data_IF_545986479314
#
_entry.id   IF_545986479314
#
_cell.length_a   1.000
_cell.length_b   1.000
_cell.length_c   1.000
_cell.angle_alpha   90.00
_cell.angle_beta   90.00
_cell.angle_gamma   90.00
#
_symmetry.space_group_name_H-M   'P 1'
#
loop_
_entity.id
_entity.type
_entity.pdbx_description
1 polymer ?
#
# COMPACT_ATOMS: atom_id res chain seq x y z
N UNK A 1 -3.50 -12.55 -14.17
CA UNK A 1 -2.44 -11.34 -14.67
C UNK A 1 -1.95 -11.05 -13.19
N UNK A 2 -1.11 -11.81 -12.61
CA UNK A 2 -0.80 -11.37 -10.70
C UNK A 2 0.67 -11.24 -10.89
N UNK A 3 1.66 -12.06 -11.49
CA UNK A 3 2.57 -12.43 -11.12
C UNK A 3 3.97 -11.67 -11.26
N UNK A 4 3.75 -10.30 -11.51
CA UNK A 4 4.82 -8.87 -11.52
C UNK A 4 4.88 -7.79 -11.13
N UNK A 5 3.87 -8.07 -9.97
CA UNK A 5 3.55 -6.43 -9.17
C UNK A 5 4.57 -5.98 -8.36
N UNK A 6 5.18 -4.94 -8.04
CA UNK A 6 6.29 -4.72 -7.08
C UNK A 6 6.32 -4.25 -6.02
N UNK A 7 5.22 -5.35 -5.48
CA UNK A 7 4.75 -5.23 -4.08
C UNK A 7 5.84 -5.62 -3.11
N UNK A 8 6.64 -5.06 -2.09
CA UNK A 8 8.03 -5.19 -1.57
C UNK A 8 6.98 -5.78 -0.16
N UNK A 9 7.36 -6.94 -0.03
CA UNK A 9 7.20 -7.64 1.90
C UNK A 9 8.07 -6.52 2.62
N UNK A 10 7.09 -6.49 3.65
CA UNK A 10 7.30 -6.03 5.06
C UNK A 10 8.52 -6.54 6.04
N UNK A 11 8.88 -6.69 6.14
CA UNK A 11 10.18 -7.64 6.84
C UNK A 11 9.96 -7.31 8.51
N UNK A 12 10.01 -5.94 9.14
CA UNK A 12 10.44 -5.31 10.31
C UNK A 12 9.87 -3.86 10.45
N UNK A 13 9.56 -4.05 12.21
CA UNK A 13 9.36 -2.21 11.96
C UNK A 13 9.68 -2.33 13.34
N UNK A 14 10.48 -1.22 13.90
CA UNK A 14 10.51 -0.95 15.31
C UNK A 14 10.62 0.76 14.94
N UNK A 15 10.91 1.58 16.20
CA UNK A 15 10.90 2.90 15.94
C UNK A 15 12.33 3.63 15.50
N UNK A 16 12.30 3.85 14.35
CA UNK A 16 13.10 4.85 13.62
C UNK A 16 13.49 3.61 12.61
N UNK A 17 13.19 2.33 12.50
CA UNK A 17 13.19 1.18 11.47
C UNK A 17 12.56 0.80 10.37
N UNK A 18 12.22 1.27 9.40
CA UNK A 18 11.43 0.18 7.98
C UNK A 18 11.86 -0.67 7.80
N UNK A 19 11.88 -2.23 7.29
CA UNK A 19 12.55 -2.62 6.85
C UNK A 19 11.61 -3.59 5.87
N UNK A 20 12.24 -3.44 4.69
CA UNK A 20 11.43 -4.23 3.48
C UNK A 20 12.06 -4.60 2.41
N UNK A 21 11.70 -5.73 1.82
CA UNK A 21 12.50 -6.13 0.47
C UNK A 21 11.99 -7.02 -0.64
N UNK A 22 12.67 -7.00 -1.48
CA UNK A 22 11.60 -7.21 -3.06
C UNK A 22 12.62 -8.11 -3.79
N UNK A 23 11.85 -9.82 -4.17
CA UNK A 23 12.57 -10.64 -4.73
C UNK A 23 13.26 -10.02 -5.80
N UNK A 24 14.30 -10.17 -6.25
CA UNK A 24 14.75 -9.71 -7.50
C UNK A 24 14.53 -10.38 -8.59
N UNK A 25 13.43 -11.42 -8.40
CA UNK A 25 13.19 -12.00 -9.68
C UNK A 25 11.66 -11.21 -10.19
N UNK A 26 11.42 -9.96 -9.46
CA UNK A 26 10.67 -9.54 -9.90
C UNK A 26 11.05 -7.97 -10.56
N UNK A 27 12.42 -7.82 -10.05
CA UNK A 27 13.32 -7.00 -10.43
C UNK A 27 14.10 -6.90 -12.26
N UNK A 28 13.60 -8.32 -12.34
CA UNK A 28 14.64 -8.77 -13.99
C UNK A 28 14.35 -7.34 -15.07
N UNK A 29 13.45 -6.97 -14.85
CA UNK A 29 13.30 -5.79 -16.54
C UNK A 29 13.83 -4.39 -15.87
N UNK A 30 14.23 -4.11 -14.18
CA UNK A 30 14.83 -2.89 -13.91
C UNK A 30 16.22 -2.82 -13.68
N UNK A 31 16.80 -1.67 -13.56
CA UNK A 31 18.37 -1.01 -13.63
C UNK A 31 17.98 -0.92 -11.86
N UNK A 32 16.43 0.58 -11.39
CA UNK A 32 16.77 1.12 -10.21
C UNK A 32 15.65 0.94 -9.56
N UNK A 33 14.78 1.03 -8.35
CA UNK A 33 13.92 1.29 -7.94
C UNK A 33 13.64 2.54 -7.22
N UNK A 34 12.21 3.07 -7.54
CA UNK A 34 12.33 4.36 -6.47
C UNK A 34 11.15 3.72 -5.48
N UNK A 35 11.42 4.51 -4.76
CA UNK A 35 10.32 4.35 -3.32
C UNK A 35 9.91 5.84 -3.14
N UNK A 36 8.51 5.78 -2.86
CA UNK A 36 7.44 7.20 -2.58
C UNK A 36 6.80 6.73 -1.55
N UNK A 37 6.38 7.72 -0.88
CA UNK A 37 5.84 7.74 0.21
C UNK A 37 4.63 8.43 0.08
N UNK A 38 3.44 8.42 1.30
CA UNK A 38 2.46 9.21 1.74
C UNK A 38 1.91 9.14 2.94
N UNK A 39 1.25 10.27 3.74
CA UNK A 39 0.15 10.20 5.19
C UNK A 39 -1.22 9.50 4.70
N UNK A 40 -1.28 9.14 3.63
CA UNK A 40 -3.00 8.58 3.26
C UNK A 40 -3.13 7.77 1.86
N UNK A 41 -4.04 6.84 1.79
CA UNK A 41 -4.18 6.14 0.92
C UNK A 41 -4.55 7.18 -0.17
N UNK A 42 -5.19 8.35 -0.07
CA UNK A 42 -5.56 9.03 -1.57
C UNK A 42 -4.01 9.49 -2.09
N UNK A 43 -3.21 9.79 -1.87
CA UNK A 43 -2.12 11.02 -1.76
C UNK A 43 -0.91 9.98 -2.63
N UNK A 44 -1.34 8.89 -2.14
CA UNK A 44 -0.34 7.80 -2.03
C UNK A 44 -0.76 6.96 -3.48
N UNK A 45 -1.95 6.76 -4.09
CA UNK A 45 -2.40 6.47 -5.34
C UNK A 45 -2.21 7.04 -6.29
N UNK A 46 -2.73 8.67 -5.90
CA UNK A 46 -2.66 10.01 -6.82
C UNK A 46 -1.41 10.60 -7.13
N UNK A 47 -0.51 10.95 -6.05
CA UNK A 47 0.92 11.70 -6.02
C UNK A 47 1.35 11.40 -4.90
N UNK A 48 2.22 9.59 -4.70
CA UNK A 48 3.49 9.93 -3.45
C UNK A 48 4.25 10.77 -3.91
N UNK A 49 5.21 11.08 -2.64
CA UNK A 49 5.96 11.72 -2.86
C UNK A 49 7.56 11.28 -2.58
N UNK A 50 8.23 11.29 -3.44
CA UNK A 50 9.63 10.77 -3.61
C UNK A 50 10.47 10.67 -2.31
N UNK A 51 11.19 9.69 -1.95
CA UNK A 51 11.93 9.63 -0.53
C UNK A 51 13.30 9.30 -1.21
N UNK A 52 13.39 7.83 -2.32
CA UNK A 52 14.81 7.41 -2.08
C UNK A 52 14.87 6.81 -3.47
N UNK A 53 15.59 6.40 -4.37
CA UNK A 53 16.04 5.45 -5.11
C UNK A 53 17.48 4.63 -4.65
N UNK A 54 17.35 3.52 -5.74
CA UNK A 54 18.50 2.92 -5.42
C UNK A 54 18.27 1.79 -6.21
N UNK A 55 19.95 1.37 -6.48
CA UNK A 55 19.96 -0.02 -7.71
C UNK A 55 19.42 -1.55 -7.47
N UNK A 56 18.54 -2.03 -8.41
CA UNK A 56 18.15 -3.52 -8.31
C UNK A 56 18.96 -4.56 -7.99
N UNK A 57 18.91 -5.37 -6.96
CA UNK A 57 19.92 -6.34 -6.43
C UNK A 57 20.33 -5.97 -5.19
N UNK A 58 20.38 -4.55 -5.29
CA UNK A 58 21.32 -3.91 -3.88
C UNK A 58 20.35 -3.76 -2.43
N UNK A 59 21.68 -3.13 -2.23
CA UNK A 59 20.68 -2.74 -0.50
C UNK A 59 21.10 -1.34 -0.06
N UNK A 60 19.82 -0.85 0.02
CA UNK A 60 19.61 0.75 0.41
C UNK A 60 19.47 0.51 2.22
N UNK A 61 20.81 1.57 2.65
CA UNK A 61 20.22 1.81 4.35
C UNK A 61 20.35 3.56 4.33
N UNK A 62 19.23 3.81 4.93
CA UNK A 62 19.61 5.23 5.08
C UNK A 62 20.65 5.96 5.98
N UNK A 63 20.58 7.02 6.33
CA UNK A 63 22.11 7.39 7.23
C UNK A 63 21.61 7.55 8.36
N UNK A 64 20.75 7.14 9.18
CA UNK A 64 19.78 7.40 10.32
C UNK A 64 20.24 6.14 10.95
N UNK A 65 19.53 5.14 9.85
CA UNK A 65 19.79 3.55 10.50
C UNK A 65 21.22 3.03 10.74
N UNK A 66 21.96 3.66 9.69
CA UNK A 66 23.64 3.52 9.63
C UNK A 66 24.17 3.86 10.82
N UNK A 67 23.53 4.48 11.58
CA UNK A 67 24.35 5.75 13.16
C UNK A 67 23.73 4.35 14.09
N UNK A 68 22.90 3.65 13.91
CA UNK A 68 22.02 3.14 15.15
C UNK A 68 22.26 1.77 15.75
N UNK A 69 22.97 1.00 14.93
CA UNK A 69 23.92 -0.25 14.65
C UNK A 69 22.79 -1.29 15.27
N UNK A 70 21.95 -0.91 15.15
CA UNK A 70 20.68 -1.92 15.09
C UNK A 70 20.37 -3.04 13.81
N UNK A 71 21.25 -3.61 13.16
CA UNK A 71 21.05 -4.22 11.93
C UNK A 71 21.31 -5.66 11.70
N UNK A 72 20.19 -6.28 12.21
CA UNK A 72 20.15 -7.69 12.38
C UNK A 72 20.37 -8.18 11.07
N UNK A 73 21.56 -9.08 11.00
CA UNK A 73 22.09 -9.65 9.26
C UNK A 73 21.03 -10.94 8.98
N UNK A 74 19.75 -10.97 8.51
CA UNK A 74 19.22 -11.59 7.64
C UNK A 74 19.57 -11.79 6.24
N UNK A 75 19.59 -13.07 6.20
CA UNK A 75 20.16 -13.47 4.49
C UNK A 75 19.60 -13.00 3.69
N UNK A 76 20.37 -12.47 2.49
CA UNK A 76 20.64 -11.50 1.87
C UNK A 76 20.06 -12.36 0.29
N UNK A 77 20.39 -13.17 0.19
CA UNK A 77 19.72 -14.41 -1.06
C UNK A 77 18.65 -13.78 -1.68
N UNK A 78 18.99 -13.87 -3.23
CA UNK A 78 17.92 -13.52 -3.80
C UNK A 78 16.67 -12.16 -3.63
N UNK A 79 17.46 -10.97 -2.42
CA UNK A 79 16.44 -9.89 -2.34
C UNK A 79 17.32 -8.85 -2.67
N UNK A 80 16.43 -7.73 -2.65
CA UNK A 80 16.78 -6.57 -2.65
C UNK A 80 16.49 -5.94 -1.40
N UNK A 81 16.77 -5.44 -0.82
CA UNK A 81 16.20 -4.75 1.02
C UNK A 81 16.41 -3.37 1.16
N UNK A 82 15.79 -2.62 1.54
CA UNK A 82 15.77 -1.64 1.89
C UNK A 82 15.70 -1.07 3.29
N UNK A 83 16.31 -0.39 4.15
CA UNK A 83 16.21 -0.33 5.85
C UNK A 83 16.39 1.41 5.95
N UNK A 84 15.25 2.19 6.37
CA UNK A 84 15.54 3.40 6.36
C UNK A 84 14.44 3.57 7.88
N UNK A 85 14.70 4.93 8.07
CA UNK A 85 14.27 5.91 9.50
C UNK A 85 13.27 6.87 8.39
N UNK A 86 12.00 6.69 9.22
CA UNK A 86 10.80 7.94 8.75
C UNK A 86 11.48 8.79 9.14
N UNK A 87 11.81 9.07 9.98
CA UNK A 87 12.02 10.52 10.15
C UNK A 87 12.99 11.03 9.73
N UNK A 88 14.13 10.60 8.29
CA UNK A 88 14.87 11.05 7.46
C UNK A 88 14.02 11.81 6.19
N UNK A 89 12.68 11.36 6.79
CA UNK A 89 11.91 11.88 5.34
C UNK A 89 10.72 12.57 5.86
N UNK A 90 10.38 12.16 6.72
CA UNK A 90 8.66 13.10 7.51
C UNK A 90 9.25 14.48 7.14
N UNK A 91 8.07 14.89 6.50
CA UNK A 91 7.97 16.31 5.87
C UNK A 91 6.70 16.72 7.26
N UNK A 92 6.72 18.01 6.84
CA UNK A 92 5.71 18.93 7.70
C UNK A 92 4.18 19.13 7.02
N UNK A 93 3.21 18.82 7.65
CA UNK A 93 2.31 18.97 6.96
C UNK A 93 1.83 20.38 6.06
N UNK A 94 1.52 20.77 5.13
CA UNK A 94 1.17 21.78 4.13
C UNK A 94 0.17 20.92 3.34
N UNK A 95 -1.09 22.14 3.52
CA UNK A 95 -2.30 21.75 2.87
C UNK A 95 -2.01 21.59 1.56
N UNK A 96 -2.73 20.50 0.82
CA UNK A 96 -2.53 20.62 -0.89
C UNK A 96 -1.37 19.49 -1.11
N UNK A 97 0.03 19.93 -0.15
CA UNK A 97 0.73 18.27 -0.93
C UNK A 97 1.27 17.64 0.23
N UNK A 98 1.61 16.43 -1.09
CA UNK A 98 1.49 15.43 -0.13
C UNK A 98 2.58 15.17 1.02
N UNK A 99 2.71 14.49 2.18
CA UNK A 99 2.94 14.52 3.21
C UNK A 99 3.93 13.31 3.47
N UNK A 100 5.14 12.85 3.99
CA UNK A 100 5.38 11.74 4.76
C UNK A 100 5.29 11.76 6.26
N UNK A 101 4.45 10.70 6.58
CA UNK A 101 4.54 10.85 8.13
C UNK A 101 5.74 10.73 8.66
N UNK A 102 5.44 11.04 10.41
CA UNK A 102 6.00 10.92 10.98
C UNK A 102 6.29 9.61 11.80
N UNK A 103 7.41 9.09 12.42
CA UNK A 103 7.59 7.61 12.75
C UNK A 103 6.05 6.69 13.78
N UNK A 104 5.12 7.75 14.62
CA UNK A 104 4.29 7.23 15.11
C UNK A 104 3.18 7.28 14.21
N UNK A 105 3.17 7.13 12.40
CA UNK A 105 1.90 7.50 12.38
C UNK A 105 1.79 6.32 10.86
N UNK A 106 0.73 6.02 10.30
CA UNK A 106 0.53 5.09 9.24
C UNK A 106 1.02 5.89 7.88
N UNK A 107 2.50 5.17 7.57
CA UNK A 107 3.43 5.31 6.03
C UNK A 107 1.90 4.70 5.24
N UNK A 108 2.08 5.21 3.61
CA UNK A 108 1.66 4.40 2.52
C UNK A 108 2.78 4.28 1.27
N UNK A 109 3.56 3.40 1.19
CA UNK A 109 4.40 3.24 0.40
C UNK A 109 4.23 2.65 -0.88
N UNK A 110 5.02 3.68 -2.16
CA UNK A 110 4.37 2.95 -3.52
C UNK A 110 6.05 2.82 -4.00
N UNK A 111 6.16 1.87 -5.10
CA UNK A 111 7.22 1.81 -5.55
C UNK A 111 7.36 0.95 -7.29
N UNK A 112 8.15 2.07 -7.67
CA UNK A 112 8.36 1.92 -9.27
C UNK A 112 10.20 1.14 -9.61
N UNK A 113 9.66 0.75 -10.98
CA UNK A 113 11.30 0.20 -11.20
C UNK A 113 11.57 1.09 -12.21
N UNK A 114 12.74 1.21 -13.04
CA UNK A 114 12.92 2.26 -13.61
C UNK A 114 13.64 1.19 -15.09
N UNK A 115 13.24 1.07 -16.12
CA UNK A 115 13.95 -0.22 -16.93
C UNK A 115 15.26 0.11 -17.69
N UNK A 116 15.65 -1.20 -17.67
CA UNK A 116 17.14 -1.44 -17.92
C UNK A 116 17.52 -1.05 -19.55
N UNK A 117 16.52 -0.74 -20.30
CA UNK A 117 16.67 -0.49 -22.08
C UNK A 117 15.97 0.34 -22.20
N UNK A 118 15.15 1.27 -21.23
CA UNK A 118 14.93 2.59 -21.54
C UNK A 118 15.08 3.43 -20.09
N UNK A 119 16.35 3.82 -20.06
CA UNK A 119 16.49 4.40 -18.48
C UNK A 119 15.64 6.46 -17.93
N UNK A 120 14.94 6.56 -19.51
CA UNK A 120 13.90 7.72 -19.49
C UNK A 120 12.83 7.38 -18.82
N UNK A 121 12.62 5.92 -18.39
CA UNK A 121 10.94 5.47 -18.57
C UNK A 121 10.86 4.68 -17.31
N UNK A 122 9.90 5.11 -16.09
CA UNK A 122 9.62 3.96 -15.21
C UNK A 122 8.48 3.31 -15.19
N UNK A 123 8.34 2.34 -14.92
CA UNK A 123 6.95 1.66 -14.74
C UNK A 123 5.75 2.68 -14.17
N UNK A 124 4.75 2.60 -14.16
CA UNK A 124 3.33 2.38 -13.37
C UNK A 124 3.99 2.18 -11.77
N UNK A 125 3.08 2.41 -10.75
CA UNK A 125 3.36 2.79 -9.47
C UNK A 125 3.15 0.99 -9.14
N UNK A 126 3.34 0.26 -8.43
CA UNK A 126 3.23 -1.16 -7.70
C UNK A 126 2.07 -0.76 -6.85
N UNK A 127 1.13 -1.92 -6.17
CA UNK A 127 0.28 -1.86 -5.11
C UNK A 127 0.86 -0.79 -4.00
N UNK A 128 0.06 0.14 -3.09
CA UNK A 128 0.05 0.93 -2.30
C UNK A 128 0.56 0.02 -0.82
N UNK A 129 1.80 0.11 -0.29
CA UNK A 129 2.06 -0.96 0.57
C UNK A 129 1.84 -0.43 2.41
N UNK A 130 1.06 -0.42 2.96
CA UNK A 130 0.46 0.09 4.43
C UNK A 130 1.52 -0.52 5.38
N UNK A 131 2.30 0.60 5.98
CA UNK A 131 3.32 0.28 7.11
C UNK A 131 2.58 0.61 8.44
N UNK A 132 2.15 0.19 9.13
CA UNK A 132 1.60 0.32 10.87
C UNK A 132 2.19 1.25 11.11
N UNK A 133 1.87 2.06 12.06
CA UNK A 133 3.22 3.03 13.44
C UNK A 133 3.90 1.92 13.94
N UNK A 134 5.26 2.15 14.54
CA UNK A 134 6.20 0.98 15.33
C UNK A 134 5.57 1.00 16.41
N UNK A 135 4.69 0.75 17.25
CA UNK A 135 3.80 0.48 18.55
C UNK A 135 3.00 -0.68 17.99
N UNK A 136 2.44 -0.67 16.62
CA UNK A 136 1.44 -1.40 16.26
C UNK A 136 1.17 -2.90 16.63
N UNK A 137 2.64 -3.55 16.74
CA UNK A 137 2.75 -5.09 16.41
C UNK A 137 2.88 -4.98 18.49
N UNK A 138 2.99 -4.13 19.40
CA UNK A 138 3.39 -4.31 20.31
C UNK A 138 2.28 -4.33 21.30
N UNK A 139 1.15 -3.62 20.81
CA UNK A 139 -0.55 -3.86 21.48
C UNK A 139 -1.20 -4.79 21.51
N UNK A 140 -2.12 -4.63 22.64
CA UNK A 140 -2.66 -6.11 22.83
C UNK A 140 -3.75 -6.48 22.08
N UNK A 141 -4.23 -5.55 21.35
CA UNK A 141 -5.05 -5.53 20.56
C UNK A 141 -5.10 -4.91 18.86
N UNK A 142 -4.15 -5.11 18.15
CA UNK A 142 -3.90 -4.14 16.72
C UNK A 142 -5.01 -3.61 16.28
N UNK A 143 -5.84 -2.69 15.88
CA UNK A 143 -6.20 -2.18 14.86
C UNK A 143 -5.90 -1.04 13.81
N UNK A 144 -5.54 -1.57 12.60
CA UNK A 144 -5.34 -0.61 11.32
C UNK A 144 -6.59 -0.77 10.29
N UNK A 145 -6.73 0.64 10.36
CA UNK A 145 -7.96 1.12 9.97
C UNK A 145 -7.15 2.57 8.89
N UNK A 146 -7.56 2.93 7.55
CA UNK A 146 -7.85 3.78 6.92
C UNK A 146 -8.70 3.90 5.83
N UNK A 147 -8.90 4.99 5.37
CA UNK A 147 -10.17 5.88 4.68
C UNK A 147 -9.11 5.98 3.54
N UNK A 148 -10.32 6.06 2.70
CA UNK A 148 -9.55 6.64 0.80
C UNK A 148 -10.91 6.62 -0.08
N UNK A 149 -10.67 7.43 -0.98
CA UNK A 149 -11.65 7.39 -2.30
C UNK A 149 -11.69 6.51 -3.75
N UNK A 150 -11.87 5.72 -3.73
CA UNK A 150 -12.24 4.27 -4.50
C UNK A 150 -12.24 5.22 -6.34
N UNK A 151 -11.30 5.26 -6.85
CA UNK A 151 -11.18 5.77 -8.35
C UNK A 151 -11.87 4.89 -8.70
N UNK A 152 -12.83 6.05 -10.11
CA UNK A 152 -13.88 5.40 -10.93
C UNK A 152 -12.96 5.20 -12.33
N UNK A 153 -13.42 3.81 -12.77
CA UNK A 153 -13.29 3.12 -13.51
C UNK A 153 -14.26 3.57 -14.89
N UNK A 154 -13.48 3.31 -16.11
CA UNK A 154 -14.55 4.13 -17.30
C UNK A 154 -15.66 2.62 -17.30
N UNK A 155 -15.61 1.59 -16.93
CA UNK A 155 -16.21 0.36 -16.78
C UNK A 155 -16.15 -0.61 -15.48
N UNK A 156 -17.26 -0.80 -15.12
CA UNK A 156 -17.22 -1.99 -14.20
C UNK A 156 -16.53 -3.03 -15.01
N UNK A 157 -14.98 -3.33 -14.06
CA UNK A 157 -14.39 -4.30 -15.16
C UNK A 157 -15.33 -5.66 -14.46
N UNK A 158 -15.08 -7.12 -15.44
CA UNK A 158 -15.78 -8.06 -14.81
C UNK A 158 -14.40 -8.69 -13.70
N UNK A 159 -13.02 -8.43 -13.64
CA UNK A 159 -12.09 -8.47 -12.54
C UNK A 159 -10.91 -7.13 -12.21
N UNK A 160 -10.95 -6.94 -10.87
CA UNK A 160 -10.04 -5.66 -10.45
C UNK A 160 -8.88 -6.19 -10.50
N UNK A 161 -8.14 -5.07 -11.44
CA UNK A 161 -6.56 -4.88 -11.37
C UNK A 161 -6.01 -3.40 -11.78
N UNK A 162 -5.79 -3.32 -12.51
CA UNK A 162 -5.25 -2.20 -13.19
C UNK A 162 -6.53 -0.88 -13.22
N UNK A 163 -5.87 0.32 -13.15
CA UNK A 163 -6.63 1.44 -12.81
C UNK A 163 -7.12 1.27 -11.27
N UNK A 164 -7.13 -0.32 -10.61
CA UNK A 164 -7.78 0.34 -9.48
C UNK A 164 -6.76 0.53 -8.45
N UNK A 165 -7.58 1.30 -7.33
CA UNK A 165 -6.88 1.22 -6.01
C UNK A 165 -6.51 0.18 -5.15
N UNK A 166 -4.86 -0.27 -5.36
CA UNK A 166 -4.61 -1.52 -4.74
C UNK A 166 -3.82 -1.27 -3.58
N UNK A 167 -4.08 -2.10 -2.57
CA UNK A 167 -3.71 -1.58 -1.08
C UNK A 167 -3.35 -2.75 -0.29
N UNK A 168 -2.06 -2.97 -0.51
CA UNK A 168 -1.24 -4.70 0.33
C UNK A 168 -1.24 -4.40 2.11
N UNK A 169 -2.21 -4.94 2.50
CA UNK A 169 -1.96 -4.82 3.92
C UNK A 169 -1.04 -5.09 4.78
N UNK A 170 -1.01 -5.12 6.13
CA UNK A 170 -0.25 -5.57 6.85
C UNK A 170 -0.27 -7.33 7.05
N UNK A 171 0.71 -8.32 7.07
CA UNK A 171 0.52 -9.53 6.64
C UNK A 171 -0.16 -9.64 8.15
N UNK A 172 -0.85 -11.16 8.22
CA UNK A 172 -1.84 -11.65 9.76
C UNK A 172 -2.94 -12.05 9.71
N UNK A 173 -3.48 -13.17 10.24
CA UNK A 173 -4.61 -13.48 10.37
C UNK A 173 -5.84 -12.25 10.80
N UNK A 174 -6.29 -11.86 9.49
CA UNK A 174 -7.35 -10.87 9.69
C UNK A 174 -9.25 -10.84 9.59
N UNK A 175 -9.71 -9.74 10.64
CA UNK A 175 -10.89 -9.33 10.17
C UNK A 175 -11.10 -8.55 9.62
N UNK A 176 -11.17 -8.04 8.16
CA UNK A 176 -11.30 -7.38 7.72
C UNK A 176 -12.53 -6.72 7.30
N UNK A 177 -12.91 -5.25 7.56
CA UNK A 177 -14.32 -5.21 7.68
C UNK A 177 -14.00 -3.62 6.44
N UNK A 178 -14.62 -3.49 5.34
CA UNK A 178 -14.87 -2.71 4.85
C UNK A 178 -16.18 -1.92 3.83
N UNK A 179 -16.46 -0.93 4.52
CA UNK A 179 -17.39 0.06 4.56
C UNK A 179 -17.48 1.01 3.28
N UNK A 180 -18.62 0.67 2.54
CA UNK A 180 -18.77 1.64 1.66
C UNK A 180 -20.05 3.04 2.18
N UNK A 181 -19.24 3.83 2.43
CA UNK A 181 -19.71 5.50 2.77
C UNK A 181 -19.60 6.63 1.97
N UNK A 182 -20.34 5.83 0.96
CA UNK A 182 -20.90 6.98 -0.20
C UNK A 182 -22.41 6.62 -0.01
N UNK A 183 -23.46 7.47 -0.49
CA UNK A 183 -24.75 7.41 -0.29
C UNK A 183 -25.17 7.03 -1.41
N UNK A 184 -24.81 7.39 -2.58
CA UNK A 184 -25.31 6.82 -3.81
C UNK A 184 -24.34 5.90 -5.14
N UNK A 185 -23.35 5.70 -4.84
CA UNK A 185 -22.73 4.82 -5.33
C UNK A 185 -22.06 3.86 -4.70
N UNK A 186 -21.81 2.55 -5.89
CA UNK A 186 -21.81 1.18 -5.54
C UNK A 186 -19.77 1.07 -5.40
N UNK A 187 -19.65 0.81 -4.49
CA UNK A 187 -18.01 0.02 -4.42
C UNK A 187 -17.97 -1.36 -4.73
N UNK A 188 -16.81 -2.01 -5.75
CA UNK A 188 -16.33 -2.74 -6.28
C UNK A 188 -15.24 -2.85 -5.13
N UNK A 189 -14.89 -4.42 -4.98
CA UNK A 189 -13.96 -4.87 -3.86
C UNK A 189 -13.13 -6.27 -4.02
N UNK A 190 -12.23 -6.48 -4.78
CA UNK A 190 -11.67 -7.59 -4.89
C UNK A 190 -10.74 -8.20 -3.56
N UNK A 191 -10.27 -8.88 -3.35
CA UNK A 191 -9.27 -9.77 -2.33
C UNK A 191 -7.85 -10.60 -3.13
N UNK A 192 -7.85 -10.41 -4.39
CA UNK A 192 -6.96 -11.32 -5.11
C UNK A 192 -7.26 -10.92 -6.74
N UNK A 193 -5.84 -10.34 -7.17
CA UNK A 193 -5.92 -10.13 -8.67
C UNK A 193 -6.67 -10.86 -9.42
N UNK A 194 -7.80 -10.54 -10.19
CA UNK A 194 -8.72 -11.27 -11.24
C UNK A 194 -9.29 -11.99 -10.54
N UNK A 195 -9.85 -11.95 -8.86
CA UNK A 195 -10.92 -12.13 -8.50
C UNK A 195 -12.48 -11.28 -9.27
N UNK A 196 -13.66 -11.75 -9.46
CA UNK A 196 -14.51 -11.11 -9.67
C UNK A 196 -14.76 -10.42 -8.81
N UNK A 197 -15.11 -8.88 -9.26
CA UNK A 197 -15.48 -7.89 -7.67
C UNK A 197 -16.90 -8.30 -6.84
N UNK A 198 -16.74 -7.93 -5.65
CA UNK A 198 -17.95 -8.38 -4.34
C UNK A 198 -18.50 -6.32 -4.80
N UNK A 199 -19.53 -6.51 -5.02
CA UNK A 199 -20.25 -5.56 -4.53
C UNK A 199 -20.64 -4.75 -3.43
N UNK A 200 -20.52 -3.59 -2.90
CA UNK A 200 -20.49 -3.27 -1.67
C UNK A 200 -21.34 -1.56 -1.98
N UNK A 201 -22.86 -1.70 -1.61
CA UNK A 201 -24.07 -0.82 -1.79
C UNK A 201 -23.51 0.43 -0.81
N UNK A 202 -24.27 1.80 -1.22
CA UNK A 202 -24.15 2.69 -0.80
C UNK A 202 -24.32 2.13 0.56
N UNK A 203 -23.67 3.06 1.98
CA UNK A 203 -23.83 2.91 3.57
C UNK A 203 -23.57 1.58 3.89
N UNK A 204 -23.12 0.27 2.89
CA UNK A 204 -23.29 -0.85 3.30
C UNK A 204 -21.45 -1.55 3.63
N UNK A 205 -21.37 -2.70 4.08
CA UNK A 205 -20.27 -2.95 4.46
C UNK A 205 -20.19 -4.29 4.13
N UNK A 206 -18.59 -4.69 3.84
CA UNK A 206 -18.81 -6.42 3.90
C UNK A 206 -17.01 -6.95 4.79
N UNK A 207 -17.60 -7.95 5.05
CA UNK A 207 -16.26 -8.02 6.24
C UNK A 207 -15.99 -9.81 5.87
N UNK A 208 -14.64 -9.78 5.86
CA UNK A 208 -13.85 -11.26 5.63
C UNK A 208 -13.25 -11.56 7.35
N UNK A 209 -14.07 -12.74 7.91
CA UNK A 209 -13.21 -13.23 9.08
C UNK A 209 -12.37 -14.42 8.72
N UNK A 210 -10.86 -14.14 9.29
CA UNK A 210 -10.44 -15.55 9.30
C UNK A 210 -9.73 -16.11 7.80
N UNK A 211 -10.26 -14.96 6.87
CA UNK A 211 -9.91 -14.81 5.11
C UNK A 211 -8.18 -14.16 5.62
N UNK A 212 -7.18 -14.61 5.07
CA UNK A 212 -6.11 -14.46 5.56
C UNK A 212 -5.98 -13.09 3.79
N UNK A 213 -6.26 -12.14 3.28
CA UNK A 213 -6.24 -11.24 2.49
C UNK A 213 -4.66 -10.45 2.47
N UNK A 214 -4.11 -10.26 1.51
CA UNK A 214 -2.82 -9.95 1.86
C UNK A 214 -3.34 -8.58 0.80
N UNK A 215 -4.31 -8.03 0.14
CA UNK A 215 -4.68 -7.13 -0.77
C UNK A 215 -5.45 -6.89 -1.00
N UNK A 216 -5.88 -5.26 -1.16
CA UNK A 216 -7.79 -5.51 -1.38
C UNK A 216 -7.17 -4.48 -2.55
N UNK A 217 -8.84 -4.63 -3.66
CA UNK A 217 -8.57 -3.74 -4.69
C UNK A 217 -10.20 -3.04 -4.43
N UNK A 218 -10.04 -1.52 -4.78
CA UNK A 218 -11.01 -0.62 -4.74
C UNK A 218 -11.26 0.02 -6.14
N UNK A 219 -12.44 -0.37 -6.45
CA UNK A 219 -12.97 1.06 -7.56
C UNK A 219 -14.23 1.26 -7.48
N UNK A 220 -14.51 2.19 -8.03
CA UNK A 220 -16.23 2.69 -8.21
C UNK A 220 -16.50 2.57 -9.36
N UNK A 221 -18.14 2.24 -9.40
CA UNK A 221 -19.05 2.45 -10.53
C UNK A 221 -18.45 4.18 -11.48
N UNK A 222 -18.51 4.06 -12.65
CA UNK A 222 -18.98 4.84 -13.68
C UNK A 222 -20.32 5.47 -13.72
N UNK A 223 -21.42 5.10 -12.82
CA UNK A 223 -22.55 5.38 -12.58
C UNK A 223 -23.30 5.31 -11.85
N UNK A 224 -24.05 6.49 -11.04
CA UNK A 224 -24.70 6.63 -9.85
C UNK A 224 -25.57 5.65 -9.68
N UNK A 225 -26.09 4.99 -8.66
CA UNK A 225 -27.93 4.80 -8.38
C UNK A 225 -28.47 5.78 -8.51
N UNK A 226 -29.87 6.05 -9.52
CA UNK A 226 -29.82 6.99 -9.78
C UNK A 226 -29.85 7.70 -10.53
N UNK A 227 -28.93 7.86 -11.21
CA UNK A 227 -28.52 8.79 -12.35
C UNK A 227 -27.94 9.56 -11.74
N UNK A 228 -27.59 9.67 -10.37
CA UNK A 228 -26.88 11.39 -9.54
C UNK A 228 -25.65 11.36 -10.65
N UNK A 229 -24.70 12.21 -10.11
CA UNK A 229 -23.33 13.09 -10.71
C UNK A 229 -22.52 11.68 -10.02
N UNK A 230 -21.30 11.56 -11.27
CA UNK A 230 -20.15 10.50 -10.60
C UNK A 230 -19.07 11.38 -9.80
N UNK A 231 -19.25 11.35 -8.57
CA UNK A 231 -17.74 11.22 -8.14
C UNK A 231 -17.05 10.26 -7.45
N UNK A 232 -15.94 10.05 -7.28
CA UNK A 232 -15.26 8.93 -6.46
C UNK A 232 -15.70 8.60 -4.88
N UNK A 233 -15.93 7.34 -4.98
CA UNK A 233 -16.69 6.51 -3.62
C UNK A 233 -15.81 6.55 -2.32
N UNK A 234 -16.41 7.20 -1.48
CA UNK A 234 -15.71 7.65 0.13
C UNK A 234 -15.67 5.93 0.57
N UNK A 235 -14.78 5.37 1.10
CA UNK A 235 -14.76 3.93 1.67
C UNK A 235 -13.62 3.90 2.91
N UNK A 236 -14.08 3.32 4.33
CA UNK A 236 -13.13 2.77 5.15
C UNK A 236 -12.70 1.60 4.95
N UNK A 237 -11.77 1.24 5.89
CA UNK A 237 -10.61 -0.77 5.76
C UNK A 237 -10.69 -0.55 7.30
N UNK A 238 -11.15 -1.39 7.91
CA UNK A 238 -10.36 -1.63 9.32
C UNK A 238 -10.23 -3.18 9.58
N UNK A 239 -9.46 -3.41 9.88
CA UNK A 239 -8.29 -4.67 10.30
C UNK A 239 -7.97 -4.56 11.25
N UNK A 240 -8.59 -6.00 12.20
CA UNK A 240 -8.44 -6.38 13.26
C UNK A 240 -7.34 -7.63 13.72
N UNK A 241 -6.51 -7.58 14.31
CA UNK A 241 -5.73 -9.01 14.07
C UNK A 241 -6.04 -9.82 15.32
N UNK A 242 -6.28 -11.29 14.91
CA UNK A 242 -6.91 -11.99 15.58
C UNK A 242 -6.09 -12.99 16.73
N UNK A 243 -5.57 -12.53 17.83
CA UNK A 243 -4.72 -14.00 18.46
C UNK A 243 -3.34 -13.57 18.38
N UNK A 244 -2.79 -12.79 19.51
CA UNK A 244 -1.39 -13.36 19.77
C UNK A 244 -1.74 -13.48 21.16
N UNK A 245 -1.60 -14.94 21.10
CA UNK A 245 -1.17 -15.56 22.17
C UNK A 245 0.18 -16.12 22.47
#
# INVERSE_FOLDING_TARGET
MSRNRLAASFNYRSKGLVDMSIRNELLRGFDMIQIAGASNVNTAFNAPRFMFEMQAGGVFISKAVSSTRSITEESRRNNTRFMFDLGSYATTYVAGETRIPSDGETLYVRIRGRYKHNTATYSEWGPIIAVPPYDFYTTAHPVFTFTGNAPILPEVPDTLGEGCMNVHLPYFSHTINITNTDPDQELYVSFHPGMNPTVIRPYSEVSLTGGGAPEVFLCCSPTAEGGGDVSEVRFSVRMAMVNHS
#
